data_IF_528691925214
#
_entry.id   IF_528691925214
#
_cell.length_a   1.000
_cell.length_b   1.000
_cell.length_c   1.000
_cell.angle_alpha   90.00
_cell.angle_beta   90.00
_cell.angle_gamma   90.00
#
_symmetry.space_group_name_H-M   'P 1'
#
loop_
_entity.id
_entity.type
_entity.pdbx_description
1 polymer ?
#
# COMPACT_ATOMS: atom_id res chain seq x y z
N UNK A 1 0.63 -3.40 18.34
CA UNK A 1 1.39 -3.89 20.06
C UNK A 1 3.32 -4.02 19.64
N UNK A 2 3.95 -3.10 20.26
CA UNK A 2 5.32 -3.65 20.27
C UNK A 2 5.74 -4.57 21.57
N UNK A 3 6.78 -5.23 20.77
CA UNK A 3 7.51 -6.35 21.55
C UNK A 3 8.96 -6.23 21.52
N UNK A 4 9.51 -5.92 22.92
CA UNK A 4 11.17 -6.19 22.95
C UNK A 4 11.44 -7.46 22.78
N UNK A 5 12.19 -7.55 21.98
CA UNK A 5 12.27 -9.37 21.74
C UNK A 5 13.96 -9.66 22.38
N UNK A 6 14.40 -8.66 22.83
CA UNK A 6 15.92 -8.99 23.92
C UNK A 6 15.68 -8.94 25.48
N UNK A 7 14.16 -9.26 25.65
CA UNK A 7 14.03 -9.83 27.23
C UNK A 7 13.62 -10.64 27.04
N UNK A 8 13.65 -11.52 28.11
CA UNK A 8 13.34 -13.12 28.44
C UNK A 8 11.88 -13.18 28.73
N UNK A 9 11.25 -11.68 29.23
CA UNK A 9 9.38 -11.60 29.66
C UNK A 9 9.99 -10.50 29.27
N UNK A 10 8.90 -10.29 27.34
CA UNK A 10 8.76 -9.04 27.20
C UNK A 10 7.50 -8.56 27.75
N UNK A 11 7.26 -7.32 27.82
CA UNK A 11 6.47 -6.06 28.62
C UNK A 11 5.34 -6.01 27.11
N UNK A 12 4.64 -6.60 27.20
CA UNK A 12 3.48 -6.12 26.38
C UNK A 12 2.38 -5.02 26.56
N UNK A 13 2.75 -4.12 25.82
CA UNK A 13 1.72 -2.68 25.31
C UNK A 13 1.03 -2.61 24.77
N UNK A 14 -0.42 -2.49 24.81
CA UNK A 14 -1.18 -1.92 24.07
C UNK A 14 -1.04 -0.16 23.84
N UNK A 15 -1.38 -0.50 22.42
CA UNK A 15 -0.78 0.82 21.47
C UNK A 15 -1.77 1.26 20.24
N UNK A 16 -2.15 2.20 20.01
CA UNK A 16 -2.81 3.08 18.45
C UNK A 16 -4.32 2.73 19.15
N UNK A 17 -4.56 4.20 20.07
CA UNK A 17 -5.91 4.60 20.62
C UNK A 17 -6.91 4.51 19.36
N UNK A 18 -6.21 4.85 18.32
CA UNK A 18 -6.72 5.89 17.25
C UNK A 18 -8.46 5.46 16.72
N UNK A 19 -8.87 4.54 16.85
CA UNK A 19 -10.03 3.92 16.87
C UNK A 19 -10.94 3.30 18.38
N UNK A 20 -10.24 3.91 19.52
CA UNK A 20 -10.66 3.44 20.80
C UNK A 20 -12.00 4.45 20.86
N UNK A 21 -13.12 4.12 21.30
CA UNK A 21 -14.04 4.33 21.55
C UNK A 21 -14.64 4.13 23.31
N UNK A 22 -15.60 4.99 23.93
CA UNK A 22 -15.91 5.17 25.29
C UNK A 22 -17.25 4.72 25.21
N UNK A 23 -17.33 3.35 25.01
CA UNK A 23 -18.83 2.88 25.31
C UNK A 23 -19.71 3.34 26.85
N UNK A 24 -20.97 3.72 26.47
CA UNK A 24 -21.33 4.60 27.60
C UNK A 24 -22.83 3.03 27.85
N UNK A 25 -23.43 2.65 29.48
CA UNK A 25 -24.07 1.59 29.61
C UNK A 25 -25.60 2.60 29.13
N UNK A 26 -25.89 1.58 27.98
CA UNK A 26 -27.53 1.99 27.83
C UNK A 26 -27.56 2.43 26.40
N UNK A 27 -26.30 2.84 25.79
CA UNK A 27 -26.14 3.83 24.18
C UNK A 27 -25.79 2.07 23.70
N UNK A 28 -27.23 2.22 22.50
CA UNK A 28 -26.35 1.37 21.46
C UNK A 28 -25.38 1.76 20.31
N UNK A 29 -23.85 1.54 20.14
CA UNK A 29 -22.90 1.99 19.24
C UNK A 29 -22.79 0.61 18.38
N UNK A 30 -23.10 1.15 17.07
CA UNK A 30 -23.12 0.22 15.83
C UNK A 30 -21.89 1.16 14.77
N UNK A 31 -20.95 0.88 14.49
CA UNK A 31 -20.36 1.70 13.63
C UNK A 31 -19.30 0.44 12.78
N UNK A 32 -18.88 0.22 11.63
CA UNK A 32 -17.92 -0.74 11.25
C UNK A 32 -16.39 -0.34 11.31
N UNK A 33 -15.58 -0.79 12.15
CA UNK A 33 -14.49 0.25 11.95
C UNK A 33 -13.27 -1.27 12.11
N UNK A 34 -11.43 -1.21 11.28
CA UNK A 34 -10.89 -2.13 11.25
C UNK A 34 -10.88 -2.66 10.04
N UNK A 35 -9.81 -3.60 9.94
CA UNK A 35 -9.19 -4.41 8.91
C UNK A 35 -9.98 -5.26 9.22
N UNK A 36 -10.91 -5.99 8.09
CA UNK A 36 -12.40 -6.45 8.37
C UNK A 36 -12.06 -8.40 8.64
N UNK A 37 -10.61 -8.73 8.52
CA UNK A 37 -10.17 -9.64 8.95
C UNK A 37 -9.59 -9.95 10.44
N UNK A 38 -10.18 -9.04 11.35
CA UNK A 38 -10.18 -9.05 12.87
C UNK A 38 -11.11 -8.40 13.12
N UNK A 39 -12.60 -8.35 12.31
CA UNK A 39 -13.75 -7.83 13.30
C UNK A 39 -14.39 -9.02 13.65
N UNK A 40 -15.02 -9.20 14.48
CA UNK A 40 -16.09 -9.61 15.29
C UNK A 40 -17.50 -9.75 14.14
N UNK A 41 -17.92 -11.02 14.31
CA UNK A 41 -18.98 -11.15 13.33
C UNK A 41 -20.29 -10.04 13.92
N UNK A 42 -20.49 -9.40 14.46
CA UNK A 42 -21.43 -8.42 15.35
C UNK A 42 -21.32 -7.32 14.40
N UNK A 43 -19.80 -6.78 14.49
CA UNK A 43 -19.56 -5.15 13.67
C UNK A 43 -20.38 -5.87 12.01
N UNK A 44 -19.95 -6.85 11.64
CA UNK A 44 -20.21 -7.24 10.09
C UNK A 44 -21.54 -7.27 9.89
N UNK A 45 -22.00 -7.98 11.20
CA UNK A 45 -23.78 -7.97 10.73
C UNK A 45 -24.52 -6.25 11.43
N UNK A 46 -24.17 -5.37 11.31
CA UNK A 46 -24.75 -3.86 12.23
C UNK A 46 -25.30 -4.38 13.58
N UNK A 47 -24.74 -5.41 14.43
CA UNK A 47 -24.95 -5.41 15.71
C UNK A 47 -24.72 -4.46 16.96
N UNK A 48 -25.57 -4.01 18.03
CA UNK A 48 -24.46 -3.65 19.14
C UNK A 48 -23.46 -3.83 19.51
N UNK A 49 -22.45 -3.53 19.84
CA UNK A 49 -20.82 -3.81 19.86
C UNK A 49 -20.95 -3.67 21.73
N UNK A 50 -20.56 -4.75 21.60
CA UNK A 50 -19.87 -5.09 23.31
C UNK A 50 -18.66 -4.68 23.48
N UNK A 51 -18.33 -4.76 25.05
CA UNK A 51 -16.99 -4.82 25.53
C UNK A 51 -16.17 -6.21 25.20
N UNK A 52 -16.70 -7.43 24.64
CA UNK A 52 -16.47 -8.75 24.35
C UNK A 52 -16.39 -8.31 22.32
N UNK A 53 -16.55 -7.59 22.00
CA UNK A 53 -15.68 -7.23 20.39
C UNK A 53 -14.79 -7.46 20.69
N UNK A 54 -13.64 -6.57 21.05
CA UNK A 54 -12.44 -6.33 21.04
C UNK A 54 -11.44 -7.92 21.05
N UNK A 55 -11.43 -9.17 19.65
CA UNK A 55 -10.47 -10.03 19.78
C UNK A 55 -8.97 -9.98 19.80
N UNK A 56 -7.83 -10.38 20.52
CA UNK A 56 -6.68 -10.23 20.58
C UNK A 56 -6.20 -11.41 19.31
N UNK A 57 -6.29 -11.74 18.65
CA UNK A 57 -5.35 -12.82 17.58
C UNK A 57 -4.54 -12.17 16.68
N UNK A 58 -3.33 -12.74 17.05
CA UNK A 58 -2.29 -12.51 16.30
C UNK A 58 -2.00 -12.92 14.57
N UNK A 59 -2.76 -13.76 14.32
CA UNK A 59 -3.32 -14.27 13.19
C UNK A 59 -4.38 -14.07 12.97
N UNK A 60 -4.75 -14.01 11.61
CA UNK A 60 -6.25 -13.60 10.68
C UNK A 60 -6.89 -14.83 10.93
N UNK A 61 -8.16 -14.99 11.76
CA UNK A 61 -8.74 -16.41 12.23
C UNK A 61 -9.82 -16.57 10.78
N UNK A 62 -10.24 -15.31 10.27
CA UNK A 62 -11.52 -16.28 9.40
C UNK A 62 -10.99 -15.36 7.51
N UNK A 63 -9.56 -15.60 7.28
CA UNK A 63 -8.89 -15.06 5.93
C UNK A 63 -9.20 -15.72 5.20
N UNK A 64 -10.22 -15.40 4.13
CA UNK A 64 -10.18 -16.10 2.78
C UNK A 64 -9.34 -15.50 1.86
N UNK A 65 -9.12 -16.48 0.50
CA UNK A 65 -8.76 -15.79 -0.53
C UNK A 65 -9.67 -14.31 -1.55
N UNK A 66 -10.52 -14.30 -1.06
CA UNK A 66 -11.49 -12.49 -1.67
C UNK A 66 -11.75 -12.45 -0.01
N UNK A 67 -11.95 -10.82 -0.35
CA UNK A 67 -12.92 -9.86 0.91
C UNK A 67 -14.48 -10.71 1.35
N UNK A 68 -14.80 -11.19 -0.04
CA UNK A 68 -16.30 -11.55 -0.11
C UNK A 68 -16.29 -13.18 0.86
N UNK A 69 -15.45 -14.13 0.79
CA UNK A 69 -15.19 -15.25 1.58
C UNK A 69 -14.51 -14.95 2.68
N UNK A 70 -13.39 -14.00 3.27
CA UNK A 70 -13.38 -13.53 4.65
C UNK A 70 -14.68 -12.94 5.30
N UNK A 71 -15.58 -11.90 4.76
CA UNK A 71 -16.84 -11.92 5.65
C UNK A 71 -17.86 -13.08 5.42
N UNK A 72 -18.19 -13.78 5.03
CA UNK A 72 -18.56 -14.93 4.78
C UNK A 72 -17.91 -15.91 6.06
N UNK A 73 -16.85 -16.21 6.22
CA UNK A 73 -16.08 -16.64 7.32
C UNK A 73 -16.41 -16.15 8.69
N UNK A 74 -16.49 -14.86 8.55
CA UNK A 74 -16.76 -14.25 9.93
C UNK A 74 -17.96 -14.47 10.41
N UNK A 75 -19.27 -14.66 9.47
CA UNK A 75 -20.82 -14.57 9.50
C UNK A 75 -21.22 -15.97 9.84
N UNK A 76 -19.86 -16.96 9.39
CA UNK A 76 -20.44 -18.19 9.56
C UNK A 76 -19.24 -18.53 10.78
N UNK A 77 -18.44 -17.74 11.37
CA UNK A 77 -17.01 -18.84 12.32
C UNK A 77 -16.73 -19.63 11.89
N UNK A 78 -16.53 -19.68 10.75
CA UNK A 78 -15.70 -20.52 9.67
C UNK A 78 -13.93 -20.73 10.10
N UNK A 79 -13.32 -21.21 10.88
CA UNK A 79 -11.83 -20.85 10.83
C UNK A 79 -11.36 -22.64 11.30
N UNK A 80 -10.03 -22.64 11.35
CA UNK A 80 -9.69 -24.10 11.20
C UNK A 80 -8.34 -24.15 11.65
N UNK A 81 -8.02 -24.55 12.94
CA UNK A 81 -6.56 -24.31 13.50
C UNK A 81 -5.44 -24.91 12.25
N UNK A 82 -5.32 -24.18 11.35
CA UNK A 82 -4.11 -24.58 10.54
C UNK A 82 -3.00 -25.59 11.13
N UNK A 83 -2.82 -26.59 10.75
CA UNK A 83 -1.79 -27.84 11.39
C UNK A 83 -0.41 -27.19 11.47
N UNK A 84 -0.26 -25.96 10.25
CA UNK A 84 1.40 -25.62 10.31
C UNK A 84 1.92 -24.97 10.91
N UNK A 85 0.50 -24.05 11.89
CA UNK A 85 0.98 -22.67 12.77
C UNK A 85 0.58 -23.56 14.30
N UNK A 86 -0.58 -24.32 14.20
CA UNK A 86 -0.89 -25.16 15.33
C UNK A 86 -0.37 -26.26 15.93
N UNK A 87 0.66 -27.27 15.23
CA UNK A 87 1.12 -28.24 15.44
C UNK A 87 1.66 -28.13 16.90
N UNK A 88 1.82 -27.24 17.34
CA UNK A 88 3.04 -27.75 18.67
C UNK A 88 1.68 -26.73 19.75
N UNK A 89 0.68 -26.00 19.32
CA UNK A 89 -0.03 -25.44 19.74
C UNK A 89 -1.23 -26.71 20.82
N UNK A 90 -0.97 -26.30 22.54
CA UNK A 90 -1.61 -27.28 23.38
C UNK A 90 -3.02 -27.29 23.55
N UNK A 91 -4.00 -28.65 23.54
CA UNK A 91 -5.09 -28.41 23.28
C UNK A 91 -6.12 -27.96 24.12
N UNK A 92 -5.81 -27.37 25.34
CA UNK A 92 -5.81 -26.46 26.21
C UNK A 92 -6.29 -24.68 26.03
N UNK A 93 -4.69 -24.70 24.77
CA UNK A 93 -4.58 -22.98 24.11
C UNK A 93 -6.29 -23.33 22.90
N UNK A 94 -6.17 -24.05 22.13
CA UNK A 94 -6.99 -24.35 21.02
C UNK A 94 -8.69 -23.98 21.49
N UNK A 95 -8.68 -25.00 22.69
CA UNK A 95 -10.04 -24.54 23.60
C UNK A 95 -10.35 -23.13 24.12
N UNK A 96 -8.92 -22.52 24.44
CA UNK A 96 -9.29 -20.95 25.43
C UNK A 96 -9.40 -20.17 23.81
N UNK A 97 -8.54 -20.58 22.83
CA UNK A 97 -8.93 -19.45 21.34
C UNK A 97 -10.63 -19.53 21.08
N UNK A 98 -10.93 -20.96 21.18
CA UNK A 98 -12.40 -21.32 20.49
C UNK A 98 -13.53 -20.41 21.36
N UNK A 99 -13.41 -20.76 22.75
CA UNK A 99 -13.94 -20.17 23.86
C UNK A 99 -13.92 -18.49 23.47
N UNK A 100 -13.01 -17.52 22.78
CA UNK A 100 -13.31 -17.05 22.66
C UNK A 100 -13.91 -15.79 21.23
N UNK A 101 -14.14 -17.25 20.31
CA UNK A 101 -14.05 -16.85 19.09
C UNK A 101 -15.67 -17.43 18.73
N UNK A 102 -16.43 -17.68 19.98
CA UNK A 102 -18.01 -17.86 20.42
C UNK A 102 -19.12 -16.83 19.34
N UNK A 103 -19.49 -17.37 18.32
CA UNK A 103 -20.73 -16.34 17.84
C UNK A 103 -21.60 -15.58 18.65
N UNK A 104 -22.44 -16.39 19.80
CA UNK A 104 -23.19 -16.05 21.14
C UNK A 104 -22.43 -15.18 21.92
N UNK A 105 -22.59 -13.77 21.66
CA UNK A 105 -22.19 -12.87 23.03
C UNK A 105 -22.59 -13.06 24.63
N UNK A 106 -23.01 -13.94 24.61
CA UNK A 106 -23.31 -14.46 25.86
C UNK A 106 -22.86 -15.85 26.53
N UNK A 107 -22.15 -16.33 25.42
CA UNK A 107 -21.32 -17.34 25.51
C UNK A 107 -20.13 -17.50 25.41
N UNK A 108 -19.77 -15.95 24.87
CA UNK A 108 -18.48 -16.03 24.56
C UNK A 108 -17.61 -15.70 26.36
N UNK A 109 -16.59 -15.89 26.66
CA UNK A 109 -15.59 -15.82 27.64
C UNK A 109 -15.51 -14.56 28.32
N UNK A 110 -15.86 -13.78 29.38
CA UNK A 110 -15.67 -12.86 29.59
C UNK A 110 -14.07 -12.14 29.84
N UNK A 111 -13.86 -11.04 29.71
CA UNK A 111 -12.17 -10.91 30.33
C UNK A 111 -11.66 -11.63 31.55
N UNK A 112 -12.92 -11.45 32.31
CA UNK A 112 -12.36 -11.75 34.08
C UNK A 112 -12.39 -13.57 33.71
N UNK A 113 -13.62 -14.04 33.27
CA UNK A 113 -12.82 -15.74 32.82
C UNK A 113 -11.96 -15.87 32.14
N UNK A 114 -11.66 -15.09 31.25
CA UNK A 114 -10.41 -15.41 30.16
C UNK A 114 -9.31 -15.64 30.94
N UNK A 115 -9.00 -14.06 31.68
CA UNK A 115 -8.12 -14.54 32.92
C UNK A 115 -7.82 -15.37 34.09
N UNK A 116 -8.96 -16.00 34.58
CA UNK A 116 -9.34 -17.47 34.89
C UNK A 116 -8.75 -18.51 34.39
N UNK A 117 -9.05 -18.16 33.32
CA UNK A 117 -9.36 -19.92 32.28
C UNK A 117 -7.49 -20.89 32.50
N UNK A 118 -8.05 -21.83 32.64
CA UNK A 118 -7.16 -23.19 33.04
C UNK A 118 -5.18 -22.80 32.31
N UNK A 119 -5.57 -21.98 30.67
CA UNK A 119 -4.71 -22.03 30.04
C UNK A 119 -3.55 -21.17 30.27
N UNK A 120 -4.11 -19.92 31.08
CA UNK A 120 -3.46 -18.88 31.61
C UNK A 120 -2.59 -19.08 32.16
N UNK A 121 -3.44 -19.93 33.83
CA UNK A 121 -3.11 -19.77 35.03
C UNK A 121 -2.31 -21.61 35.38
N UNK A 122 -2.18 -22.48 34.13
CA UNK A 122 -1.68 -23.42 34.56
C UNK A 122 -0.47 -23.41 33.94
N UNK A 123 0.21 -21.88 33.57
CA UNK A 123 1.84 -22.26 33.73
C UNK A 123 2.43 -21.05 34.70
N UNK A 124 1.70 -21.28 35.54
CA UNK A 124 2.31 -20.34 37.39
C UNK A 124 2.48 -21.96 38.24
N UNK A 125 2.09 -23.31 37.70
CA UNK A 125 2.28 -24.39 38.27
C UNK A 125 3.46 -25.56 37.87
N UNK A 126 3.61 -25.28 36.90
CA UNK A 126 4.57 -26.29 35.84
C UNK A 126 5.78 -26.17 35.66
N UNK A 127 6.27 -25.42 36.67
CA UNK A 127 8.29 -25.35 37.01
C UNK A 127 8.50 -26.62 38.34
N UNK A 128 7.69 -27.30 38.60
CA UNK A 128 8.00 -28.21 39.96
C UNK A 128 7.77 -29.79 39.27
N UNK A 129 7.82 -30.26 38.09
CA UNK A 129 7.39 -31.19 37.53
C UNK A 129 7.44 -31.63 36.21
N UNK A 130 8.15 -32.25 36.22
CA UNK A 130 8.92 -32.77 34.62
C UNK A 130 9.64 -34.01 34.65
N UNK A 131 9.73 -34.78 35.96
CA UNK A 131 10.49 -36.24 35.32
C UNK A 131 9.31 -37.32 35.23
N UNK A 132 8.61 -37.52 33.82
CA UNK A 132 8.17 -39.01 33.74
C UNK A 132 9.23 -39.91 33.25
N UNK A 133 9.88 -40.78 33.41
CA UNK A 133 10.32 -42.14 33.27
C UNK A 133 9.41 -42.74 31.78
N UNK A 134 10.31 -43.46 30.89
CA UNK A 134 9.59 -44.42 29.52
C UNK A 134 9.15 -45.35 30.00
N UNK A 135 7.83 -45.93 30.33
CA UNK A 135 6.86 -47.05 30.63
C UNK A 135 7.85 -48.27 29.89
N UNK A 136 8.41 -49.19 30.46
CA UNK A 136 9.41 -50.54 30.25
C UNK A 136 7.90 -51.49 30.24
N UNK A 137 7.35 -51.98 28.94
CA UNK A 137 6.58 -53.12 28.59
C UNK A 137 6.83 -54.05 28.92
N UNK A 138 6.16 -55.26 29.92
CA UNK A 138 6.54 -56.41 30.07
C UNK A 138 6.87 -57.27 29.22
N UNK A 139 8.05 -58.32 29.82
CA UNK A 139 8.69 -58.63 28.79
C UNK A 139 8.02 -60.54 29.14
N UNK A 140 7.27 -60.30 27.58
CA UNK A 140 6.78 -62.31 26.97
C UNK A 140 7.50 -63.64 27.47
N UNK A 141 7.66 -63.98 28.71
CA UNK A 141 8.27 -64.71 29.18
C UNK A 141 7.70 -66.43 28.15
N UNK A 142 8.21 -66.89 27.41
CA UNK A 142 7.71 -68.45 26.86
C UNK A 142 7.65 -69.45 27.97
N UNK A 143 6.69 -70.03 28.35
CA UNK A 143 6.35 -71.17 28.73
C UNK A 143 6.97 -72.37 28.80
N UNK A 144 8.27 -72.33 29.16
CA UNK A 144 9.26 -73.60 29.35
C UNK A 144 8.84 -74.31 30.59
N UNK A 145 7.34 -73.95 31.11
CA UNK A 145 7.15 -75.06 32.51
C UNK A 145 7.55 -76.83 32.15
N UNK A 146 6.80 -77.19 31.31
CA UNK A 146 6.74 -78.62 30.74
C UNK A 146 8.28 -79.17 30.79
N UNK A 147 9.07 -78.33 30.01
CA UNK A 147 10.50 -78.47 29.64
C UNK A 147 11.31 -78.86 30.77
N UNK A 148 11.18 -77.60 31.36
CA UNK A 148 12.09 -77.97 32.90
C UNK A 148 11.40 -79.39 34.03
N UNK A 149 10.50 -79.39 33.93
CA UNK A 149 9.65 -80.87 34.43
C UNK A 149 10.78 -81.83 33.85
N UNK A 150 10.37 -82.04 32.25
CA UNK A 150 11.40 -83.48 32.11
C UNK A 150 12.42 -83.42 32.20
N UNK A 151 13.14 -82.09 32.00
CA UNK A 151 15.02 -82.06 32.67
C UNK A 151 15.53 -82.62 33.90
N UNK A 152 14.40 -82.26 35.11
CA UNK A 152 14.61 -82.51 36.33
C UNK A 152 14.43 -83.33 37.11
N UNK A 153 13.55 -84.79 36.25
CA UNK A 153 13.08 -86.01 36.88
C UNK A 153 14.09 -87.07 35.86
N UNK A 154 14.77 -86.66 34.84
CA UNK A 154 15.06 -87.90 33.81
C UNK A 154 16.82 -88.21 34.53
N UNK A 155 17.29 -87.46 34.97
CA UNK A 155 18.89 -87.43 35.54
C UNK A 155 19.41 -87.25 36.86
N UNK A 156 19.16 -87.81 38.04
CA UNK A 156 19.80 -87.69 39.39
C UNK A 156 21.30 -87.83 39.26
N UNK A 157 21.92 -87.68 38.42
CA UNK A 157 23.47 -88.34 38.47
C UNK A 157 24.54 -87.31 37.30
N UNK A 158 24.21 -86.28 36.60
CA UNK A 158 24.47 -85.52 35.95
C UNK A 158 25.06 -84.22 36.56
N UNK A 159 26.34 -83.36 36.02
CA UNK A 159 26.99 -82.55 36.62
C UNK A 159 25.92 -80.85 36.10
N UNK A 160 25.80 -80.16 36.61
CA UNK A 160 24.95 -78.92 36.55
C UNK A 160 25.35 -78.71 35.07
N UNK A 161 23.99 -79.08 33.82
CA UNK A 161 24.46 -79.17 32.43
C UNK A 161 24.11 -77.26 32.20
N UNK A 162 24.94 -76.68 31.94
CA UNK A 162 25.26 -75.17 31.71
C UNK A 162 24.54 -75.24 30.06
N UNK A 163 24.53 -76.22 29.66
CA UNK A 163 24.44 -75.75 27.87
C UNK A 163 22.76 -75.54 28.03
N UNK A 164 21.80 -75.80 28.65
CA UNK A 164 20.37 -75.11 28.27
C UNK A 164 20.22 -73.48 28.95
N UNK A 165 20.99 -73.07 29.72
CA UNK A 165 20.99 -72.05 30.00
C UNK A 165 21.67 -71.05 29.09
N UNK A 166 22.68 -71.56 28.42
CA UNK A 166 24.04 -71.07 27.96
C UNK A 166 22.75 -71.20 26.35
N UNK A 167 22.08 -72.02 25.96
CA UNK A 167 21.17 -71.76 24.66
C UNK A 167 19.93 -71.19 24.86
N UNK A 168 19.24 -70.61 26.09
CA UNK A 168 18.12 -69.79 26.42
C UNK A 168 18.90 -67.90 25.91
N UNK A 169 19.98 -68.14 26.96
CA UNK A 169 21.07 -67.05 26.86
C UNK A 169 21.27 -66.39 25.17
N UNK A 170 21.74 -67.16 24.39
CA UNK A 170 21.56 -67.67 22.87
C UNK A 170 20.59 -67.05 22.00
N UNK A 171 19.46 -67.69 22.64
CA UNK A 171 18.51 -67.26 21.95
C UNK A 171 17.92 -66.14 21.97
N UNK A 172 18.23 -65.47 22.94
CA UNK A 172 17.95 -63.86 23.87
C UNK A 172 19.14 -62.90 22.79
N UNK A 173 20.03 -63.62 22.53
CA UNK A 173 20.95 -62.18 21.76
C UNK A 173 20.41 -62.44 20.44
N UNK A 174 20.06 -63.71 19.99
CA UNK A 174 19.67 -63.85 18.39
C UNK A 174 18.46 -62.72 18.78
N UNK A 175 17.47 -62.85 19.29
CA UNK A 175 16.27 -61.84 18.97
C UNK A 175 16.27 -60.62 18.93
N UNK A 176 17.61 -60.46 20.15
CA UNK A 176 17.81 -58.86 20.60
C UNK A 176 18.66 -58.47 19.21
N UNK A 177 19.57 -59.28 18.32
CA UNK A 177 20.01 -58.76 17.13
C UNK A 177 19.31 -58.86 16.01
N UNK A 178 17.82 -59.40 15.87
CA UNK A 178 16.80 -59.10 14.70
C UNK A 178 16.25 -58.29 14.80
N UNK A 179 15.78 -57.58 16.23
CA UNK A 179 15.11 -56.47 17.02
C UNK A 179 15.81 -55.62 16.64
N UNK A 180 17.26 -55.50 16.95
CA UNK A 180 17.93 -54.29 16.56
C UNK A 180 18.17 -54.18 14.73
N UNK A 181 18.27 -55.35 13.97
CA UNK A 181 18.50 -54.62 13.03
C UNK A 181 17.45 -54.35 11.93
N UNK A 182 15.79 -54.66 12.86
CA UNK A 182 14.88 -54.29 12.35
C UNK A 182 14.46 -52.66 12.75
N UNK A 183 15.55 -52.36 13.95
CA UNK A 183 15.56 -51.30 14.18
C UNK A 183 16.29 -50.05 13.00
N UNK A 184 17.34 -50.70 12.69
CA UNK A 184 18.37 -49.85 11.86
C UNK A 184 17.58 -49.82 10.45
N UNK A 185 16.97 -50.68 10.03
CA UNK A 185 16.48 -50.22 8.88
C UNK A 185 14.77 -49.73 8.66
N UNK A 186 14.09 -49.68 9.86
CA UNK A 186 13.60 -48.31 10.34
C UNK A 186 13.86 -46.96 10.37
N UNK A 187 15.25 -46.80 10.94
CA UNK A 187 15.61 -45.58 10.99
C UNK A 187 16.77 -45.17 9.57
N UNK A 188 17.47 -46.21 9.01
CA UNK A 188 17.46 -45.59 7.47
C UNK A 188 16.15 -45.21 6.83
N UNK A 189 15.04 -45.75 6.62
CA UNK A 189 13.82 -45.41 6.24
C UNK A 189 13.49 -44.26 6.39
N UNK A 190 13.73 -43.50 7.98
CA UNK A 190 13.27 -42.18 8.36
C UNK A 190 14.68 -41.76 7.78
N UNK A 191 15.74 -41.80 7.77
CA UNK A 191 17.04 -40.83 7.13
C UNK A 191 16.63 -40.45 5.52
N UNK A 192 16.31 -41.44 4.62
CA UNK A 192 16.21 -41.31 3.28
C UNK A 192 14.85 -40.21 3.36
N UNK A 193 13.94 -40.57 3.88
CA UNK A 193 12.52 -39.68 3.86
C UNK A 193 12.55 -38.13 4.32
N UNK A 194 14.05 -38.11 5.17
CA UNK A 194 13.91 -36.53 5.72
C UNK A 194 14.92 -36.05 4.53
N UNK A 195 15.87 -36.65 3.99
CA UNK A 195 16.94 -36.40 2.64
C UNK A 195 15.90 -35.97 1.51
N UNK A 196 14.39 -36.59 1.30
CA UNK A 196 13.89 -36.44 0.76
C UNK A 196 13.08 -34.68 0.78
N UNK A 197 12.86 -34.69 2.29
CA UNK A 197 11.97 -33.52 2.58
C UNK A 197 13.14 -32.50 2.48
N UNK A 198 14.28 -32.57 3.02
CA UNK A 198 15.53 -31.56 2.61
C UNK A 198 15.90 -31.04 1.59
N UNK A 199 15.84 -31.93 0.19
CA UNK A 199 15.80 -32.03 -0.94
C UNK A 199 14.66 -31.04 -1.81
N UNK A 200 13.49 -31.40 -0.95
CA UNK A 200 12.21 -30.91 -1.01
C UNK A 200 12.10 -29.30 -0.97
N UNK A 201 12.79 -28.79 -0.02
CA UNK A 201 13.17 -27.43 0.86
C UNK A 201 13.92 -26.57 -0.06
N UNK A 202 15.11 -28.03 -0.35
CA UNK A 202 16.51 -26.95 -1.44
C UNK A 202 15.50 -26.60 -2.54
N UNK A 203 14.92 -27.62 -3.27
CA UNK A 203 14.13 -26.95 -4.62
C UNK A 203 12.98 -26.08 -4.57
N UNK A 204 12.23 -25.69 -3.56
CA UNK A 204 11.47 -24.40 -3.17
C UNK A 204 12.31 -23.41 -2.67
N UNK A 205 13.31 -23.24 -2.10
CA UNK A 205 13.73 -22.09 -1.83
C UNK A 205 14.94 -21.68 -3.24
N UNK A 206 15.24 -22.43 -4.08
CA UNK A 206 15.89 -22.32 -5.29
C UNK A 206 14.87 -21.68 -5.96
N UNK A 207 14.09 -22.37 -6.58
CA UNK A 207 12.94 -21.38 -7.33
C UNK A 207 11.97 -20.01 -6.59
N UNK A 208 11.84 -20.43 -5.16
CA UNK A 208 11.54 -18.80 -4.66
C UNK A 208 12.74 -17.73 -5.24
N UNK A 209 14.04 -17.90 -4.85
CA UNK A 209 15.17 -16.89 -5.33
C UNK A 209 15.09 -16.71 -6.49
N UNK A 210 14.99 -17.32 -7.20
CA UNK A 210 14.80 -17.48 -8.88
C UNK A 210 14.17 -16.31 -9.47
N UNK A 211 12.64 -16.87 -8.81
CA UNK A 211 11.42 -15.65 -9.20
C UNK A 211 11.87 -14.33 -8.18
N UNK A 212 12.05 -14.30 -7.32
CA UNK A 212 12.24 -12.74 -6.85
C UNK A 212 13.45 -11.81 -7.13
N UNK A 213 14.33 -12.84 -7.76
CA UNK A 213 15.05 -12.57 -8.67
C UNK A 213 14.68 -11.38 -9.65
N UNK A 214 14.22 -12.58 -10.45
CA UNK A 214 13.43 -12.01 -12.02
C UNK A 214 12.43 -10.88 -11.58
N UNK A 215 11.74 -10.93 -10.59
CA UNK A 215 10.66 -9.60 -10.11
C UNK A 215 11.14 -8.64 -9.80
N UNK A 216 12.74 -8.76 -9.08
CA UNK A 216 13.22 -7.87 -8.65
C UNK A 216 13.61 -6.51 -10.01
N UNK A 217 14.07 -7.41 -11.21
CA UNK A 217 14.96 -7.17 -12.11
C UNK A 217 13.45 -6.47 -13.07
N UNK A 218 12.15 -7.13 -13.37
CA UNK A 218 10.98 -6.49 -13.86
C UNK A 218 10.81 -4.99 -13.09
N UNK A 219 10.92 -5.13 -11.74
CA UNK A 219 10.59 -3.55 -10.69
C UNK A 219 11.59 -2.52 -11.14
N UNK A 220 13.12 -3.09 -11.69
CA UNK A 220 14.25 -2.70 -12.03
C UNK A 220 14.20 -1.91 -13.68
N UNK A 221 13.75 -2.77 -14.31
CA UNK A 221 13.45 -1.86 -15.72
C UNK A 221 12.15 -0.82 -15.85
N UNK A 222 10.93 -1.27 -15.06
CA UNK A 222 10.29 -0.09 -14.97
C UNK A 222 10.54 1.03 -14.26
N UNK A 223 11.06 0.76 -13.38
CA UNK A 223 11.89 2.10 -12.56
C UNK A 223 13.08 3.38 -13.99
N UNK A 224 13.15 1.98 -14.55
CA UNK A 224 14.38 2.66 -15.54
C UNK A 224 13.53 3.48 -16.60
N UNK A 225 12.36 2.28 -17.07
CA UNK A 225 11.42 3.57 -17.74
C UNK A 225 10.47 4.63 -16.92
N UNK A 226 10.72 4.56 -16.27
CA UNK A 226 9.54 5.55 -15.58
C UNK A 226 11.02 6.38 -15.52
N UNK A 227 12.06 6.45 -14.70
CA UNK A 227 13.32 7.80 -15.10
C UNK A 227 13.52 8.02 -15.88
N UNK A 228 13.38 7.53 -17.12
CA UNK A 228 13.74 7.82 -18.85
C UNK A 228 12.50 9.05 -19.25
N UNK A 229 11.08 8.44 -18.92
CA UNK A 229 10.05 9.20 -19.28
C UNK A 229 9.61 10.55 -18.90
N UNK A 230 10.44 10.54 -17.40
CA UNK A 230 10.39 11.30 -16.82
C UNK A 230 11.79 12.56 -16.98
N UNK A 231 12.56 12.48 -17.34
CA UNK A 231 13.61 12.98 -17.50
C UNK A 231 13.24 13.51 -19.24
N UNK A 232 12.53 12.86 -20.36
CA UNK A 232 12.20 13.12 -21.19
C UNK A 232 10.97 14.27 -21.17
N UNK A 233 10.26 14.43 -20.34
CA UNK A 233 9.40 15.18 -19.99
C UNK A 233 9.97 16.56 -19.31
N UNK A 234 11.10 16.19 -18.44
CA UNK A 234 11.62 17.54 -18.07
C UNK A 234 12.24 18.25 -18.75
N UNK A 235 12.59 17.49 -19.84
CA UNK A 235 13.15 18.04 -21.10
C UNK A 235 12.73 19.05 -21.72
N UNK A 236 11.65 18.54 -22.19
CA UNK A 236 10.60 19.12 -22.98
C UNK A 236 10.02 20.51 -22.25
N UNK A 237 9.82 20.10 -21.04
CA UNK A 237 9.09 21.53 -20.33
C UNK A 237 10.52 22.45 -20.22
N UNK A 238 11.33 22.45 -20.21
CA UNK A 238 12.60 23.10 -19.95
C UNK A 238 12.18 24.24 -21.55
N UNK A 239 12.10 22.99 -22.76
CA UNK A 239 12.27 23.48 -23.90
C UNK A 239 11.01 24.62 -24.08
N UNK A 240 9.67 24.28 -23.04
CA UNK A 240 8.56 25.18 -23.12
C UNK A 240 8.84 26.25 -22.55
N UNK A 241 9.53 26.22 -21.51
CA UNK A 241 9.80 27.66 -20.67
C UNK A 241 10.41 28.30 -21.43
N UNK A 242 11.76 27.93 -22.12
CA UNK A 242 12.11 28.47 -23.11
C UNK A 242 11.55 29.69 -23.89
N UNK A 243 10.77 28.55 -24.60
CA UNK A 243 9.89 29.64 -25.36
C UNK A 243 9.08 30.37 -24.81
N UNK A 244 8.38 30.07 -24.17
CA UNK A 244 7.72 31.33 -23.10
C UNK A 244 8.09 32.52 -22.44
N UNK A 245 10.01 32.03 -22.58
CA UNK A 245 10.39 33.28 -22.40
C UNK A 245 11.03 34.49 -24.05
N UNK A 246 11.04 33.25 -24.66
CA UNK A 246 11.39 34.25 -25.88
C UNK A 246 10.24 34.94 -26.34
N UNK A 247 8.47 34.32 -26.17
CA UNK A 247 7.64 34.73 -26.16
C UNK A 247 7.38 36.41 -25.62
N UNK A 248 7.85 36.51 -24.37
CA UNK A 248 7.63 37.24 -23.26
C UNK A 248 8.77 38.25 -23.70
N UNK A 249 9.72 38.15 -24.28
CA UNK A 249 10.94 39.35 -24.64
C UNK A 249 10.27 40.14 -25.96
N UNK A 250 9.58 39.11 -26.93
CA UNK A 250 8.82 39.60 -27.74
C UNK A 250 7.67 40.37 -27.63
N UNK A 251 7.31 39.97 -27.02
CA UNK A 251 5.75 40.77 -26.32
C UNK A 251 6.30 42.09 -25.90
N UNK A 252 6.95 41.89 -24.97
CA UNK A 252 7.91 43.26 -24.29
C UNK A 252 8.14 44.40 -25.30
N UNK A 253 9.12 43.53 -26.61
CA UNK A 253 9.46 44.28 -27.59
C UNK A 253 7.98 45.12 -28.69
N UNK A 254 7.10 43.82 -29.09
CA UNK A 254 5.95 45.37 -29.39
C UNK A 254 5.42 45.93 -28.72
N UNK A 255 5.47 45.80 -27.34
CA UNK A 255 4.62 46.42 -26.54
C UNK A 255 4.94 47.60 -26.20
N UNK A 256 6.70 47.79 -26.41
CA UNK A 256 7.93 48.78 -26.05
C UNK A 256 7.16 49.78 -27.43
N UNK A 257 7.50 49.11 -28.52
CA UNK A 257 7.19 50.01 -30.15
C UNK A 257 5.76 50.62 -30.03
N UNK A 258 4.80 50.01 -29.42
CA UNK A 258 3.74 50.04 -29.03
C UNK A 258 3.31 51.61 -28.79
N UNK A 259 4.03 51.56 -27.28
CA UNK A 259 4.32 52.68 -26.55
C UNK A 259 4.76 53.90 -27.28
N UNK A 260 6.05 53.67 -27.69
CA UNK A 260 6.52 54.68 -28.87
C UNK A 260 5.69 55.08 -29.86
N UNK A 261 5.00 54.48 -30.50
CA UNK A 261 3.89 55.18 -31.38
C UNK A 261 2.66 55.87 -30.60
N UNK A 262 1.80 55.40 -29.84
CA UNK A 262 1.13 56.13 -28.78
C UNK A 262 1.60 57.13 -28.51
N UNK A 263 3.08 57.62 -27.64
CA UNK A 263 3.54 58.97 -27.33
C UNK A 263 3.83 60.04 -28.62
N UNK A 264 4.39 59.60 -29.66
CA UNK A 264 4.26 59.81 -30.86
C UNK A 264 2.60 60.80 -31.34
N UNK A 265 1.92 59.76 -31.35
CA UNK A 265 0.59 60.09 -31.79
C UNK A 265 -0.12 61.19 -30.78
N UNK A 266 0.12 61.14 -29.64
CA UNK A 266 -0.23 62.15 -28.32
C UNK A 266 0.43 63.51 -28.69
N UNK A 267 2.01 63.83 -28.83
CA UNK A 267 2.79 64.69 -29.40
C UNK A 267 2.41 65.20 -30.16
N UNK A 268 1.56 64.70 -31.56
CA UNK A 268 1.36 65.17 -32.55
C UNK A 268 -0.06 65.97 -32.71
N UNK A 269 -0.84 64.96 -31.76
CA UNK A 269 -2.35 65.40 -31.32
C UNK A 269 -2.07 67.21 -30.85
N UNK A 270 -1.09 66.47 -29.69
CA UNK A 270 -1.07 68.83 -28.86
C UNK A 270 -0.60 69.39 -29.85
N UNK A 271 0.91 68.88 -30.90
CA UNK A 271 0.99 69.80 -31.99
C UNK A 271 -0.06 69.87 -32.71
N UNK A 272 -0.96 69.98 -33.34
CA UNK A 272 -2.29 69.99 -34.16
C UNK A 272 -2.92 70.87 -33.32
N UNK A 273 -2.95 70.42 -31.79
CA UNK A 273 -4.31 71.54 -30.49
C UNK A 273 -3.39 72.50 -30.81
N UNK A 274 -2.10 73.25 -30.58
CA UNK A 274 -1.80 74.20 -30.66
C UNK A 274 -1.30 75.23 -31.59
N UNK A 275 -1.26 74.37 -32.56
CA UNK A 275 -1.81 74.83 -34.34
C UNK A 275 -2.87 75.14 -34.49
N UNK A 276 -4.30 74.59 -34.29
CA UNK A 276 -5.51 75.21 -34.30
C UNK A 276 -5.59 75.95 -33.11
N UNK A 277 -4.92 76.32 -32.36
CA UNK A 277 -5.36 77.45 -31.42
C UNK A 277 -4.68 78.52 -31.84
N UNK A 278 -3.42 78.72 -32.31
CA UNK A 278 -2.73 79.35 -33.25
C UNK A 278 -4.03 80.33 -34.28
N UNK A 279 -4.47 79.47 -35.47
CA UNK A 279 -5.35 79.32 -36.30
C UNK A 279 -6.29 80.49 -35.73
N UNK A 280 -6.65 79.75 -34.52
CA UNK A 280 -8.20 80.65 -33.71
C UNK A 280 -7.52 81.85 -33.60
N UNK A 281 -6.93 81.83 -33.03
CA UNK A 281 -5.81 83.53 -32.54
C UNK A 281 -5.58 84.25 -33.54
N UNK A 282 -4.80 83.95 -34.72
CA UNK A 282 -5.10 84.71 -36.22
C UNK A 282 -5.90 84.94 -36.74
N UNK A 283 -7.19 84.28 -36.24
CA UNK A 283 -8.90 84.20 -36.99
C UNK A 283 -9.08 85.21 -35.95
N UNK A 284 -9.12 85.26 -34.92
CA UNK A 284 -9.80 86.12 -34.10
C UNK A 284 -9.11 87.71 -33.70
N UNK A 285 -7.65 87.83 -34.28
CA UNK A 285 -6.95 89.16 -34.51
C UNK A 285 -7.28 90.06 -35.62
N UNK A 286 -8.48 89.42 -36.66
CA UNK A 286 -8.72 89.95 -37.88
C UNK A 286 -10.00 91.16 -37.01
N UNK A 287 -9.82 92.64 -37.15
CA UNK A 287 -11.15 93.21 -36.94
C UNK A 287 -12.07 92.87 -37.99
N UNK A 288 -13.21 92.55 -37.09
CA UNK A 288 -14.60 92.84 -37.03
C UNK A 288 -14.92 93.95 -36.87
N UNK A 289 -14.56 94.98 -38.01
CA UNK A 289 -14.92 96.54 -38.01
C UNK A 289 -16.36 95.77 -38.68
N UNK A 290 -17.71 96.78 -38.00
CA UNK A 290 -19.09 96.98 -37.89
C UNK A 290 -18.97 97.98 -38.26
N UNK A 291 -19.08 97.99 -40.15
CA UNK A 291 -19.64 99.52 -40.71
C UNK A 291 -20.36 98.82 -41.76
N UNK A 292 -21.63 99.04 -42.11
CA UNK A 292 -22.69 98.49 -42.95
C UNK A 292 -22.26 99.02 -44.40
N UNK A 293 -22.54 98.37 -45.53
CA UNK A 293 -22.48 98.88 -46.97
C UNK A 293 -22.60 97.15 -47.93
N UNK A 294 -23.23 97.31 -48.59
CA UNK A 294 -23.37 95.66 -49.26
C UNK A 294 -22.83 96.02 -50.27
N UNK A 295 -21.97 94.42 -50.43
CA UNK A 295 -21.45 93.85 -51.45
C UNK A 295 -21.60 92.32 -51.33
N UNK A 296 -21.90 91.17 -51.92
CA UNK A 296 -21.81 89.51 -51.80
C UNK A 296 -20.40 89.34 -51.84
N UNK A 297 -19.65 89.61 -50.34
CA UNK A 297 -18.61 89.19 -50.25
C UNK A 297 -18.22 88.09 -49.47
N UNK A 298 -18.25 86.92 -50.10
CA UNK A 298 -18.18 85.45 -49.42
C UNK A 298 -16.95 85.41 -48.77
N UNK A 299 -17.10 85.45 -47.18
CA UNK A 299 -16.56 85.99 -46.38
C UNK A 299 -14.78 84.68 -46.54
N UNK A 300 -13.85 85.46 -46.66
CA UNK A 300 -12.93 84.45 -46.76
C UNK A 300 -12.28 83.36 -45.69
N UNK A 301 -12.85 84.05 -44.57
CA UNK A 301 -13.21 82.81 -43.79
C UNK A 301 -14.12 81.45 -43.90
N UNK A 302 -15.30 81.45 -44.67
CA UNK A 302 -16.02 80.36 -44.72
C UNK A 302 -15.43 79.49 -45.68
N UNK A 303 -14.94 80.41 -47.43
CA UNK A 303 -13.97 79.28 -47.94
C UNK A 303 -12.82 78.57 -47.75
N UNK A 304 -12.15 79.35 -46.75
CA UNK A 304 -10.54 78.79 -46.06
C UNK A 304 -10.50 77.67 -45.33
N UNK A 305 -11.80 77.92 -44.45
CA UNK A 305 -12.56 76.61 -43.33
C UNK A 305 -13.12 75.49 -44.19
N UNK A 306 -13.34 75.46 -45.15
CA UNK A 306 -14.33 74.29 -46.03
C UNK A 306 -13.10 73.68 -47.04
N UNK A 307 -11.72 74.39 -47.57
CA UNK A 307 -11.09 73.96 -47.83
C UNK A 307 -9.47 73.10 -46.92
N UNK A 308 -9.62 73.96 -45.66
CA UNK A 308 -8.77 73.35 -44.57
C UNK A 308 -9.33 71.91 -44.40
N UNK A 309 -10.79 72.14 -43.93
CA UNK A 309 -11.56 70.74 -43.63
C UNK A 309 -11.64 69.97 -44.28
N UNK A 310 -11.71 70.09 -45.55
CA UNK A 310 -11.41 68.82 -46.97
C UNK A 310 -9.99 68.23 -46.78
N UNK A 311 -8.97 69.21 -46.85
CA UNK A 311 -8.18 68.58 -46.94
C UNK A 311 -7.69 68.06 -45.63
N UNK A 312 -7.95 68.13 -44.66
CA UNK A 312 -7.64 67.52 -43.63
C UNK A 312 -8.62 65.75 -43.37
N UNK A 313 -9.55 65.91 -43.83
CA UNK A 313 -10.35 64.79 -43.99
C UNK A 313 -9.45 64.05 -45.54
N UNK A 314 -9.24 64.63 -46.54
CA UNK A 314 -8.21 63.21 -47.05
C UNK A 314 -7.03 62.77 -46.39
N UNK A 315 -6.32 63.73 -45.33
CA UNK A 315 -5.21 63.27 -45.23
C UNK A 315 -5.42 62.20 -43.64
N UNK A 316 -6.28 62.21 -43.08
CA UNK A 316 -6.82 61.13 -41.97
C UNK A 316 -7.58 60.04 -42.86
N UNK A 317 -7.99 59.95 -44.04
CA UNK A 317 -8.88 58.94 -45.10
C UNK A 317 -7.32 57.83 -45.41
N UNK A 318 -6.00 58.47 -46.04
CA UNK A 318 -4.85 57.92 -46.54
C UNK A 318 -4.26 57.52 -45.54
N UNK A 319 -4.12 58.06 -44.10
CA UNK A 319 -3.28 57.60 -43.24
C UNK A 319 -3.52 56.25 -42.46
N UNK A 320 -4.77 56.24 -42.36
CA UNK A 320 -5.42 54.99 -42.06
C UNK A 320 -5.38 53.70 -42.58
N UNK A 321 -4.89 53.77 -43.86
CA UNK A 321 -5.49 52.60 -44.49
C UNK A 321 -4.20 51.58 -44.98
N UNK A 322 -3.28 52.17 -44.95
CA UNK A 322 -2.40 51.97 -45.40
C UNK A 322 -0.88 50.47 -45.08
N UNK A 323 -0.91 50.59 -43.54
CA UNK A 323 0.27 50.02 -43.21
C UNK A 323 0.31 48.83 -41.82
N UNK A 324 -0.89 48.59 -41.59
CA UNK A 324 -1.16 47.50 -40.62
C UNK A 324 -1.72 46.30 -41.00
N UNK A 325 -1.41 45.91 -41.83
CA UNK A 325 -1.94 44.34 -42.60
C UNK A 325 -0.42 43.80 -43.25
N UNK A 326 0.56 44.42 -43.32
CA UNK A 326 1.74 43.61 -43.97
C UNK A 326 2.72 43.23 -42.92
N UNK A 327 2.60 43.37 -41.87
CA UNK A 327 3.32 42.68 -40.51
C UNK A 327 2.98 41.00 -39.88
N UNK A 328 2.04 40.81 -40.57
CA UNK A 328 1.09 39.83 -39.93
C UNK A 328 0.92 38.71 -40.97
N UNK A 329 2.37 38.07 -41.40
CA UNK A 329 2.76 36.93 -41.79
C UNK A 329 2.93 35.95 -41.51
N UNK A 330 2.09 35.31 -40.77
CA UNK A 330 2.25 34.10 -39.60
C UNK A 330 2.34 32.83 -40.10
N UNK A 331 3.23 32.38 -40.79
CA UNK A 331 3.62 30.89 -41.97
C UNK A 331 2.86 30.13 -40.57
N UNK A 332 1.31 29.95 -41.10
CA UNK A 332 0.95 28.14 -40.40
C UNK A 332 1.01 27.34 -41.49
N UNK A 333 2.20 26.87 -41.87
CA UNK A 333 2.62 25.71 -42.38
C UNK A 333 0.95 24.62 -41.55
N UNK A 334 0.37 24.53 -42.45
CA UNK A 334 -0.07 23.09 -42.16
C UNK A 334 -0.18 22.01 -42.22
N UNK A 335 0.46 21.56 -41.13
CA UNK A 335 0.98 19.60 -40.69
C UNK A 335 -0.23 19.33 -41.55
N UNK A 336 -0.23 18.59 -42.53
CA UNK A 336 -1.00 17.43 -43.59
C UNK A 336 -1.13 15.94 -42.57
N UNK A 337 -1.79 15.95 -42.05
CA UNK A 337 -2.32 14.35 -41.92
C UNK A 337 -1.12 13.08 -42.72
N UNK A 338 -0.48 12.22 -41.99
CA UNK A 338 0.19 11.04 -42.16
C UNK A 338 0.69 9.98 -40.85
#
# INVERSE_FOLDING_TARGET
MLLDKNVPLPRIKLIDFGLAHKIEAGVEFKNIFGTPEFVAPEIVNYEPLGLEADMLSGASPFLGETKQDTLRNISAINYEFDEEFFCHTSELAKKFISQLLEKDKKKRLTIQDALNHPWIKSNEHKEENKAQEPKKRERRQLKTKRLREYTIKSHSSMPPNNTYVNFERFAQVVEDIDQMEGSFVSLAAAHDSLQEDIDAMVSIYNEKEAWYKEESEGVRHELSQIRYEFRKVEAFKRSLQDDMEAFSCSLSAVSSRYQERQSHFDALRLELSNELKWVQDVMGSFPTDGGGGGYPNCSFSTVFNNDVNEALKELLNRSCGGELLSGINLDFETGQQR
#
